data_IF_730619775189
#
_entry.id   IF_730619775189
#
_cell.length_a   1.000
_cell.length_b   1.000
_cell.length_c   1.000
_cell.angle_alpha   90.00
_cell.angle_beta   90.00
_cell.angle_gamma   90.00
#
_symmetry.space_group_name_H-M   'P 1'
#
loop_
_entity.id
_entity.type
_entity.pdbx_description
1 polymer ?
#
# COMPACT_ATOMS: atom_id res chain seq x y z
N UNK A 1 -8.82 -18.11 19.74
CA UNK A 1 -8.88 -16.66 19.71
C UNK A 1 -8.88 -16.00 18.32
N UNK A 2 -10.33 -15.30 18.41
CA UNK A 2 -11.10 -14.69 17.52
C UNK A 2 -10.40 -13.18 17.05
N UNK A 3 -9.94 -12.74 16.20
CA UNK A 3 -9.36 -11.45 16.66
C UNK A 3 -10.41 -10.62 15.40
N UNK A 4 -11.09 -9.46 15.86
CA UNK A 4 -11.37 -8.91 14.49
C UNK A 4 -10.76 -7.24 14.85
N UNK A 5 -10.31 -6.77 13.43
CA UNK A 5 -10.14 -5.71 13.36
C UNK A 5 -10.40 -4.52 12.27
N UNK A 6 -10.95 -3.61 12.46
CA UNK A 6 -11.03 -2.65 11.42
C UNK A 6 -10.47 -1.30 11.69
N UNK A 7 -10.01 -0.90 10.55
CA UNK A 7 -10.07 1.10 10.36
C UNK A 7 -10.64 1.96 10.13
N UNK A 8 -10.27 2.77 11.15
CA UNK A 8 -11.35 3.61 11.07
C UNK A 8 -10.49 5.32 11.27
N UNK A 9 -10.43 6.35 10.73
CA UNK A 9 -10.17 7.39 10.92
C UNK A 9 -11.04 7.97 12.14
N UNK A 10 -9.98 8.47 12.92
CA UNK A 10 -10.76 9.65 14.47
C UNK A 10 -11.34 10.48 13.63
N UNK A 11 -12.70 10.93 13.75
CA UNK A 11 -13.08 12.01 13.53
C UNK A 11 -12.46 13.39 14.71
N UNK A 12 -13.00 14.44 14.41
CA UNK A 12 -13.32 15.49 15.08
C UNK A 12 -13.51 15.50 16.32
N UNK A 13 -14.68 14.87 16.53
CA UNK A 13 -15.19 15.04 18.00
C UNK A 13 -14.21 13.81 18.51
N UNK A 14 -13.20 13.08 18.14
CA UNK A 14 -12.43 12.15 18.93
C UNK A 14 -13.55 10.57 19.82
N UNK A 15 -14.35 10.92 18.81
CA UNK A 15 -15.32 9.49 19.06
C UNK A 15 -14.74 8.66 18.27
N UNK A 16 -15.20 7.09 18.50
CA UNK A 16 -14.92 6.25 17.28
C UNK A 16 -16.33 5.23 17.83
N UNK A 17 -16.81 4.79 17.03
CA UNK A 17 -18.31 4.07 17.57
C UNK A 17 -17.97 2.98 16.48
N UNK A 18 -17.91 1.65 17.21
CA UNK A 18 -17.77 0.92 16.86
C UNK A 18 -19.46 -0.60 16.43
N UNK A 19 -19.90 -0.78 15.38
CA UNK A 19 -21.33 -0.97 15.22
C UNK A 19 -20.93 -2.66 14.52
N UNK A 20 -22.03 -3.36 14.73
CA UNK A 20 -21.69 -4.27 13.86
C UNK A 20 -20.98 -5.57 14.34
N UNK A 21 -20.48 -5.43 15.43
CA UNK A 21 -19.09 -6.10 15.57
C UNK A 21 -19.76 -8.13 15.49
N UNK A 22 -18.81 -8.74 15.15
CA UNK A 22 -19.15 -10.33 14.96
C UNK A 22 -19.06 -11.35 15.95
N UNK A 23 -19.14 -10.75 17.23
CA UNK A 23 -19.16 -11.32 18.45
C UNK A 23 -21.16 -11.44 19.08
N UNK A 24 -20.69 -12.34 20.14
CA UNK A 24 -22.03 -12.29 20.52
C UNK A 24 -22.81 -11.75 21.66
N UNK A 25 -24.06 -11.36 21.73
CA UNK A 25 -24.30 -10.84 23.30
C UNK A 25 -23.84 -11.50 25.20
N UNK A 26 -23.36 -10.72 25.57
CA UNK A 26 -22.65 -10.84 26.95
C UNK A 26 -21.11 -11.41 26.69
N UNK A 27 -20.68 -11.35 25.39
CA UNK A 27 -19.20 -11.84 24.72
C UNK A 27 -18.13 -10.66 26.07
N UNK A 28 -17.25 -11.02 26.37
CA UNK A 28 -15.81 -9.87 27.00
C UNK A 28 -15.20 -9.55 25.90
N UNK A 29 -15.25 -8.90 25.67
CA UNK A 29 -14.06 -8.51 24.48
C UNK A 29 -12.98 -7.58 25.35
N UNK A 30 -11.80 -7.12 24.49
CA UNK A 30 -10.41 -6.23 24.56
C UNK A 30 -10.72 -5.48 23.23
N UNK A 31 -10.47 -4.28 23.72
CA UNK A 31 -10.40 -3.24 22.28
C UNK A 31 -8.53 -2.86 22.39
N UNK A 32 -8.63 -2.55 21.14
CA UNK A 32 -6.93 -2.42 20.89
C UNK A 32 -7.18 -1.07 19.90
N UNK A 33 -6.28 0.01 20.35
CA UNK A 33 -6.84 1.11 19.47
C UNK A 33 -4.98 1.93 18.86
N UNK A 34 -4.50 1.23 18.09
CA UNK A 34 -3.48 1.94 17.09
C UNK A 34 -3.44 2.66 16.23
N UNK A 35 -2.15 3.37 15.97
CA UNK A 35 -1.99 5.11 15.41
C UNK A 35 -1.39 3.86 14.56
N UNK A 36 -2.40 3.66 12.87
CA UNK A 36 -1.40 3.09 12.26
C UNK A 36 -0.82 4.37 11.10
N UNK A 37 0.36 4.21 11.19
CA UNK A 37 1.32 4.86 10.00
C UNK A 37 0.28 4.64 8.64
N UNK A 38 -0.52 5.56 8.19
CA UNK A 38 -0.64 5.68 6.95
C UNK A 38 0.66 5.53 6.18
N UNK A 39 0.77 4.80 5.14
CA UNK A 39 1.84 4.68 4.11
C UNK A 39 2.18 6.04 3.91
N UNK A 40 2.96 7.09 4.01
CA UNK A 40 2.72 8.02 3.49
C UNK A 40 2.25 8.16 1.75
N UNK A 41 1.03 8.49 1.97
CA UNK A 41 0.52 8.29 0.67
C UNK A 41 1.62 9.07 -0.53
N UNK A 42 2.24 7.72 -1.34
CA UNK A 42 2.89 8.23 -2.26
C UNK A 42 1.83 8.50 -3.57
N UNK A 43 1.38 9.37 -3.08
CA UNK A 43 0.81 10.84 -3.76
C UNK A 43 1.98 11.61 -4.52
N UNK A 44 3.08 11.43 -4.25
CA UNK A 44 4.04 11.51 -5.27
C UNK A 44 4.30 9.73 -5.66
N UNK A 45 4.14 9.66 -7.13
CA UNK A 45 4.65 9.33 -8.00
C UNK A 45 4.43 7.64 -8.59
N UNK A 46 3.04 6.97 -7.77
CA UNK A 46 2.81 6.13 -7.86
C UNK A 46 3.12 5.68 -9.46
N UNK A 47 3.10 6.26 -10.52
CA UNK A 47 3.47 6.12 -11.91
C UNK A 47 4.35 7.18 -12.38
N UNK A 48 5.57 7.45 -12.35
CA UNK A 48 6.89 8.64 -12.55
C UNK A 48 6.45 9.33 -14.09
N UNK A 49 6.17 8.17 -14.93
CA UNK A 49 6.28 7.99 -16.16
C UNK A 49 4.51 7.79 -17.00
N UNK A 50 4.10 8.22 -16.41
CA UNK A 50 2.30 8.31 -16.80
C UNK A 50 2.11 9.52 -17.40
N UNK A 51 1.59 9.72 -18.87
CA UNK A 51 1.49 10.57 -19.28
C UNK A 51 2.84 11.51 -19.90
N UNK A 52 4.22 10.70 -19.89
CA UNK A 52 5.17 11.38 -20.25
C UNK A 52 5.04 10.41 -22.30
N UNK A 53 5.35 11.04 -23.09
CA UNK A 53 5.53 10.58 -23.96
C UNK A 53 7.53 10.17 -24.29
N UNK A 54 7.64 9.21 -24.03
CA UNK A 54 8.75 8.11 -23.91
C UNK A 54 8.88 7.78 -25.78
N UNK A 55 10.36 8.26 -25.87
CA UNK A 55 11.05 8.09 -27.36
C UNK A 55 12.33 7.04 -27.33
N UNK A 56 12.38 5.72 -27.35
CA UNK A 56 13.50 5.00 -27.82
C UNK A 56 14.10 4.97 -28.89
N UNK A 57 15.14 5.56 -28.43
CA UNK A 57 16.52 5.52 -30.22
C UNK A 57 16.46 3.86 -29.99
N UNK A 58 16.59 3.55 -31.03
CA UNK A 58 17.03 2.04 -31.79
C UNK A 58 16.48 0.99 -30.48
N UNK A 59 15.75 0.87 -30.15
CA UNK A 59 14.87 0.13 -28.84
C UNK A 59 15.85 -1.36 -29.01
N UNK A 60 15.99 -1.98 -30.58
CA UNK A 60 16.51 -3.49 -30.75
C UNK A 60 17.75 -3.51 -30.53
N UNK A 61 18.67 -2.63 -31.27
CA UNK A 61 20.10 -2.71 -30.93
C UNK A 61 21.05 -3.21 -29.90
N UNK A 62 21.50 -3.64 -29.90
CA UNK A 62 22.06 -4.95 -28.95
C UNK A 62 22.76 -3.82 -27.99
N UNK A 63 22.43 -4.09 -26.90
CA UNK A 63 23.18 -3.07 -25.88
C UNK A 63 24.91 -3.78 -25.08
N UNK A 64 25.45 -3.08 -24.74
CA UNK A 64 27.09 -3.73 -24.28
C UNK A 64 27.45 -4.93 -24.91
N UNK A 65 27.19 -5.39 -26.49
CA UNK A 65 27.64 -6.64 -27.17
C UNK A 65 29.16 -6.92 -26.83
N UNK A 66 30.10 -6.50 -25.98
CA UNK A 66 31.32 -6.57 -26.04
C UNK A 66 31.10 -7.03 -24.77
N UNK A 67 30.39 -6.82 -23.54
CA UNK A 67 30.16 -7.53 -21.91
C UNK A 67 29.65 -9.11 -22.13
N UNK A 68 28.75 -9.36 -23.52
CA UNK A 68 28.49 -10.76 -23.12
C UNK A 68 29.57 -11.62 -23.18
N UNK A 69 29.87 -12.34 -22.09
CA UNK A 69 30.88 -13.41 -22.38
C UNK A 69 30.54 -15.14 -23.03
N UNK A 70 29.61 -15.03 -23.44
CA UNK A 70 29.17 -16.31 -24.50
C UNK A 70 29.45 -15.43 -25.56
N UNK A 71 29.90 -14.40 -26.13
CA UNK A 71 30.32 -13.92 -27.75
C UNK A 71 31.96 -14.22 -27.85
N UNK A 72 32.18 -14.40 -26.41
CA UNK A 72 33.94 -14.70 -25.92
C UNK A 72 34.12 -16.09 -26.63
#
# INVERSE_FOLDING_TARGET
>A
MQMYQVEKVIPENRAIILDSLPFRPDDVVEVMVRLRETPKSRKNCRYPLRGKILRYDNPTEPVALEDWDVLK
#
